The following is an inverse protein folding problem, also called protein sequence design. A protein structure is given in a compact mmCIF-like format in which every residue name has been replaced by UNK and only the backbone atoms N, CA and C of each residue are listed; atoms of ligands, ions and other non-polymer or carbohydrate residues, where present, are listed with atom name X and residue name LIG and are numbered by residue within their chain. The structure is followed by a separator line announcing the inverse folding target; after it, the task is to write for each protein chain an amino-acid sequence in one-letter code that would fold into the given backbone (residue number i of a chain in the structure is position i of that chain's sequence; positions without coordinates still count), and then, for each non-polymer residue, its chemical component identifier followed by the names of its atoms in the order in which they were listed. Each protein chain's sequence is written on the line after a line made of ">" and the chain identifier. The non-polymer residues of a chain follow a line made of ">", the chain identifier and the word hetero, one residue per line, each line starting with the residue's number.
data_IF_336938349034
#
_entry.id   IF_336938349034
#
_cell.length_a   1.000
_cell.length_b   1.000
_cell.length_c   1.000
_cell.angle_alpha   90.00
_cell.angle_beta   90.00
_cell.angle_gamma   90.00
#
_symmetry.space_group_name_H-M   'P 1'
#
loop_
_entity.id
_entity.type
_entity.pdbx_description
1 polymer ?
#
# COMPACT_ATOMS: atom_id res chain seq x y z
N UNK A 1 3.18 -14.61 0.13
CA UNK A 1 4.29 -15.19 0.65
C UNK A 1 5.14 -14.42 -0.05
N UNK A 2 6.33 -13.71 1.16
CA UNK A 2 7.55 -13.08 0.68
C UNK A 2 8.54 -13.67 1.02
N UNK A 3 9.96 -12.61 -0.08
CA UNK A 3 11.05 -13.74 0.48
C UNK A 3 12.03 -12.29 0.03
N UNK A 4 13.48 -12.27 1.21
CA UNK A 4 14.56 -11.34 0.76
C UNK A 4 15.63 -12.22 -0.54
N UNK A 5 15.84 -11.79 -1.42
CA UNK A 5 16.37 -12.47 -2.88
C UNK A 5 18.07 -12.38 -2.26
N UNK A 6 18.54 -11.73 -1.50
CA UNK A 6 19.80 -11.92 -1.23
C UNK A 6 19.74 -12.63 0.03
N UNK A 7 18.88 -12.65 1.27
CA UNK A 7 19.09 -14.40 2.01
C UNK A 7 19.16 -15.64 1.18
N UNK A 8 18.03 -15.82 0.68
CA UNK A 8 18.40 -16.96 -0.70
C UNK A 8 19.42 -17.53 -1.44
N UNK A 9 20.20 -16.20 -1.84
CA UNK A 9 21.32 -16.08 -2.27
C UNK A 9 22.64 -16.50 -1.10
N UNK A 10 22.37 -15.78 -0.16
CA UNK A 10 23.58 -15.76 0.78
C UNK A 10 23.86 -17.29 1.87
N UNK A 11 22.40 -18.13 2.17
CA UNK A 11 21.86 -18.74 3.22
C UNK A 11 22.98 -20.19 2.23
N UNK A 12 23.75 -20.93 3.03
CA UNK A 12 24.07 -22.56 2.44
C UNK A 12 22.48 -23.28 2.17
N UNK A 13 21.64 -23.26 2.87
CA UNK A 13 20.41 -24.10 3.02
C UNK A 13 19.48 -22.83 3.01
N UNK A 14 19.04 -22.41 1.81
CA UNK A 14 18.22 -21.27 1.50
C UNK A 14 16.74 -21.90 1.96
N UNK A 15 16.05 -20.94 3.36
CA UNK A 15 14.36 -21.16 3.50
C UNK A 15 13.50 -19.78 3.56
N UNK A 16 12.61 -20.01 3.71
CA UNK A 16 11.63 -19.28 3.63
C UNK A 16 11.25 -18.74 4.92
N UNK A 17 11.62 -17.57 5.50
CA UNK A 17 11.59 -17.37 6.94
C UNK A 17 10.08 -16.94 7.35
N UNK A 18 9.90 -17.45 8.28
CA UNK A 18 8.48 -17.23 9.10
C UNK A 18 8.23 -15.71 9.25
N UNK A 19 8.78 -15.11 9.76
CA UNK A 19 8.86 -12.86 9.51
C UNK A 19 8.49 -12.99 8.39
N UNK A 20 8.66 -13.21 6.99
CA UNK A 20 8.79 -12.69 6.01
C UNK A 20 7.23 -12.54 5.68
N UNK A 21 6.35 -13.03 6.47
CA UNK A 21 5.03 -13.55 6.56
C UNK A 21 4.34 -12.68 7.30
N UNK A 22 4.78 -11.71 8.14
CA UNK A 22 4.60 -10.27 9.07
C UNK A 22 4.03 -9.71 8.24
N UNK A 23 2.78 -9.29 7.69
CA UNK A 23 2.26 -7.80 7.09
C UNK A 23 2.84 -6.81 7.04
N UNK A 24 3.75 -6.28 8.31
CA UNK A 24 4.48 -5.27 8.81
C UNK A 24 5.71 -5.40 7.89
N UNK A 25 6.06 -6.55 7.94
CA UNK A 25 7.24 -6.68 6.92
C UNK A 25 7.16 -6.41 5.69
N UNK A 26 8.04 -5.04 5.15
CA UNK A 26 8.26 -5.00 3.60
C UNK A 26 9.24 -5.15 3.30
N UNK A 27 10.92 -4.99 4.17
CA UNK A 27 12.59 -5.06 4.09
C UNK A 27 12.94 -6.08 5.02
N UNK A 28 14.09 -6.65 4.33
CA UNK A 28 15.26 -7.32 5.38
C UNK A 28 15.76 -6.73 6.13
N UNK A 29 15.98 -6.66 7.43
CA UNK A 29 16.44 -6.29 8.54
C UNK A 29 17.68 -6.59 8.69
N UNK A 30 18.22 -8.00 7.66
CA UNK A 30 19.95 -8.38 7.52
C UNK A 30 20.74 -7.46 6.18
N UNK A 31 19.50 -7.57 5.05
CA UNK A 31 19.78 -6.71 3.96
C UNK A 31 19.89 -5.46 3.92
N UNK A 32 18.28 -4.92 4.33
CA UNK A 32 18.14 -3.65 4.80
C UNK A 32 17.76 -3.39 3.14
N UNK A 33 16.93 -4.09 1.95
CA UNK A 33 16.61 -4.32 0.79
C UNK A 33 14.87 -4.77 1.31
N UNK A 34 14.23 -4.07 0.01
CA UNK A 34 12.86 -4.35 0.21
C UNK A 34 12.41 -6.15 -0.27
N UNK A 35 11.93 -6.60 0.26
CA UNK A 35 11.40 -8.11 0.24
C UNK A 35 10.78 -7.85 -1.00
N UNK A 36 10.76 -9.29 -2.04
CA UNK A 36 9.61 -9.64 -3.28
C UNK A 36 8.13 -10.44 -2.82
N UNK A 37 7.42 -10.02 -3.06
CA UNK A 37 6.21 -11.02 -3.03
C UNK A 37 5.93 -11.98 -4.26
N UNK A 38 6.33 -11.25 -5.33
CA UNK A 38 6.32 -12.38 -6.67
C UNK A 38 7.67 -12.72 -7.28
N UNK A 39 7.61 -13.54 -8.52
CA UNK A 39 8.89 -13.61 -8.93
C UNK A 39 9.55 -12.46 -10.22
N UNK A 40 10.74 -12.23 -10.11
CA UNK A 40 10.79 -11.20 -11.11
C UNK A 40 11.03 -11.23 -12.33
N UNK A 41 10.34 -12.72 -12.94
CA UNK A 41 10.80 -13.16 -14.36
C UNK A 41 9.31 -13.51 -14.89
N UNK A 42 8.32 -13.56 -14.09
CA UNK A 42 7.19 -14.44 -14.42
C UNK A 42 5.72 -13.62 -13.73
N UNK A 43 6.51 -12.98 -12.42
CA UNK A 43 5.40 -12.36 -11.75
C UNK A 43 4.12 -13.26 -10.89
N UNK A 44 4.57 -14.63 -11.02
CA UNK A 44 3.74 -15.52 -10.29
C UNK A 44 4.44 -15.34 -8.41
N UNK A 45 3.12 -15.90 -7.79
CA UNK A 45 3.08 -15.56 -6.48
C UNK A 45 4.25 -16.56 -6.00
N UNK A 46 4.94 -16.88 -4.91
CA UNK A 46 5.62 -18.11 -4.56
C UNK A 46 4.57 -18.99 -3.73
N UNK A 47 4.79 -19.80 -4.07
CA UNK A 47 4.11 -21.36 -3.85
C UNK A 47 4.51 -22.54 -3.63
N UNK A 48 5.58 -22.49 -2.07
CA UNK A 48 6.51 -23.10 -1.77
C UNK A 48 6.01 -24.78 -1.54
N UNK A 49 4.98 -24.72 -1.46
CA UNK A 49 4.94 -25.94 -1.33
C UNK A 49 4.46 -27.23 -2.64
N UNK A 50 4.05 -26.09 -3.88
CA UNK A 50 4.57 -26.79 -5.36
C UNK A 50 5.52 -26.91 -5.94
N UNK A 51 6.62 -26.96 -4.97
CA UNK A 51 7.93 -27.39 -5.45
C UNK A 51 8.63 -28.42 -4.83
N UNK A 52 8.69 -29.76 -6.07
CA UNK A 52 9.30 -30.86 -5.99
C UNK A 52 10.70 -31.17 -5.39
N UNK A 53 11.42 -30.02 -5.89
CA UNK A 53 12.80 -29.91 -5.13
C UNK A 53 13.47 -29.34 -4.13
N UNK A 54 12.49 -28.65 -3.25
CA UNK A 54 12.49 -28.04 -2.01
C UNK A 54 13.32 -26.58 -2.44
N UNK A 55 14.09 -26.32 -3.44
CA UNK A 55 15.03 -25.44 -3.46
C UNK A 55 14.42 -24.06 -3.89
N UNK A 56 14.07 -23.25 -2.80
CA UNK A 56 13.75 -21.90 -2.35
C UNK A 56 14.42 -20.90 -3.14
N UNK A 57 15.90 -21.48 -4.00
CA UNK A 57 16.11 -19.62 -4.72
C UNK A 57 15.40 -20.03 -6.13
N UNK A 58 13.78 -20.82 -6.46
CA UNK A 58 13.30 -21.28 -7.72
C UNK A 58 12.61 -20.99 -7.78
N UNK A 59 11.24 -20.22 -8.25
CA UNK A 59 10.06 -20.08 -8.82
C UNK A 59 9.46 -20.86 -9.09
N UNK A 60 8.47 -21.30 -8.13
CA UNK A 60 7.61 -22.32 -8.39
C UNK A 60 6.59 -22.51 -10.28
N UNK A 61 6.75 -21.84 -10.57
CA UNK A 61 5.80 -21.82 -12.19
C UNK A 61 6.98 -21.85 -13.21
N UNK A 62 7.96 -20.99 -13.31
CA UNK A 62 9.12 -20.66 -14.39
C UNK A 62 10.21 -21.13 -14.08
N UNK A 63 10.30 -21.75 -12.78
CA UNK A 63 11.83 -22.49 -12.38
C UNK A 63 12.99 -21.32 -12.24
N UNK A 64 13.06 -20.33 -13.01
CA UNK A 64 13.86 -19.36 -12.77
C UNK A 64 14.40 -18.92 -11.63
N UNK A 65 15.56 -18.72 -11.22
CA UNK A 65 16.32 -17.91 -10.16
C UNK A 65 15.24 -16.66 -8.89
N UNK A 66 15.35 -16.68 -8.12
CA UNK A 66 14.81 -15.60 -7.55
C UNK A 66 15.57 -14.21 -6.82
N UNK A 67 17.36 -14.49 -6.85
CA UNK A 67 17.93 -13.98 -6.88
C UNK A 67 17.99 -12.98 -7.59
N UNK A 68 17.12 -12.08 -8.09
CA UNK A 68 17.43 -10.73 -8.37
C UNK A 68 17.82 -9.53 -7.95
N UNK A 69 18.15 -8.75 -8.48
CA UNK A 69 18.67 -6.94 -8.50
C UNK A 69 17.89 -6.85 -6.81
N UNK A 70 18.99 -6.31 -6.16
CA UNK A 70 18.52 -5.42 -4.40
C UNK A 70 17.88 -4.63 -5.20
N UNK A 71 17.15 -4.41 -3.97
CA UNK A 71 15.98 -2.83 -4.38
C UNK A 71 16.50 -1.90 -2.69
N UNK A 72 17.50 -1.48 -2.56
CA UNK A 72 17.97 -0.92 -1.21
C UNK A 72 16.56 0.06 -0.68
N UNK A 73 16.70 -0.33 0.79
CA UNK A 73 15.92 0.57 1.35
C UNK A 73 16.97 1.98 1.88
N UNK A 74 15.85 3.18 1.92
CA UNK A 74 16.48 3.87 2.73
C UNK A 74 16.53 4.30 4.54
N UNK A 75 17.22 4.76 5.07
CA UNK A 75 17.57 4.88 6.20
C UNK A 75 16.32 4.71 7.09
N UNK A 76 15.15 5.79 6.96
CA UNK A 76 13.93 5.76 7.61
C UNK A 76 12.93 4.25 7.61
N UNK A 77 13.06 3.73 5.79
CA UNK A 77 12.87 2.51 5.39
C UNK A 77 13.35 1.34 6.60
N UNK A 78 14.30 1.79 6.80
CA UNK A 78 15.08 0.27 7.95
C UNK A 78 14.89 0.45 9.08
N UNK A 79 14.58 2.12 9.90
CA UNK A 79 14.23 1.68 10.91
C UNK A 79 12.88 0.78 11.11
N UNK A 80 12.02 1.98 10.31
CA UNK A 80 10.76 1.38 10.36
C UNK A 80 10.49 -0.46 10.25
N UNK A 81 11.41 -0.69 9.22
CA UNK A 81 11.90 -2.48 9.30
C UNK A 81 12.30 -3.28 10.37
N UNK A 82 13.02 -2.77 11.23
CA UNK A 82 13.13 -2.67 12.54
C UNK A 82 12.81 -3.10 13.45
N UNK A 83 11.69 -1.88 13.52
CA UNK A 83 10.40 -1.75 14.04
C UNK A 83 9.71 -2.68 14.29
N UNK A 84 9.18 -3.10 12.85
CA UNK A 84 8.29 -4.17 12.87
C UNK A 84 9.23 -5.69 13.14
N UNK A 85 10.09 -5.73 12.54
CA UNK A 85 10.84 -6.99 13.18
C UNK A 85 11.01 -6.83 14.87
N UNK A 86 10.93 -6.01 15.27
CA UNK A 86 10.82 -6.15 16.74
C UNK A 86 9.48 -6.20 17.63
N UNK A 87 8.22 -5.89 16.59
CA UNK A 87 7.40 -5.79 16.98
C UNK A 87 6.61 -7.58 17.05
N UNK A 88 7.09 -8.54 15.79
CA UNK A 88 7.29 -9.38 15.41
C UNK A 88 7.87 -10.55 16.60
N UNK A 89 8.80 -9.57 17.02
CA UNK A 89 10.23 -10.59 18.12
C UNK A 89 9.44 -10.35 19.53
N UNK A 90 8.97 -9.10 19.42
CA UNK A 90 8.67 -9.29 20.98
C UNK A 90 7.57 -8.69 21.71
N UNK A 91 6.75 -9.05 20.26
CA UNK A 91 4.97 -8.71 20.77
C UNK A 91 4.99 -7.14 20.80
N UNK A 92 5.46 -6.12 20.76
CA UNK A 92 5.15 -4.94 21.30
C UNK A 92 5.73 -3.74 20.55
N UNK A 93 5.33 -2.33 20.92
CA UNK A 93 5.51 -1.74 19.84
C UNK A 93 5.25 0.30 20.64
N UNK A 94 6.36 0.78 20.53
CA UNK A 94 5.96 2.41 21.25
C UNK A 94 4.96 2.54 20.27
N UNK A 95 4.25 3.40 21.01
CA UNK A 95 3.27 4.37 20.33
C UNK A 95 2.79 5.77 21.02
N UNK A 96 3.53 6.64 20.77
CA UNK A 96 3.95 8.08 21.49
C UNK A 96 4.96 7.22 22.46
N UNK A 97 4.58 8.13 23.72
CA UNK A 97 5.78 7.63 24.99
C UNK A 97 4.44 5.98 25.26
N UNK A 98 3.66 5.58 24.84
CA UNK A 98 3.26 4.30 25.70
C UNK A 98 3.81 3.08 25.07
N UNK A 99 3.71 1.99 24.88
CA UNK A 99 3.81 0.91 24.97
C UNK A 99 2.43 0.18 24.41
N UNK A 100 2.47 -0.44 23.54
CA UNK A 100 1.05 -1.28 22.62
C UNK A 100 1.70 -2.49 22.46
N UNK A 101 0.74 -3.43 22.83
CA UNK A 101 0.68 -5.01 22.75
C UNK A 101 0.53 -5.09 20.62
N UNK A 102 1.10 -6.44 20.57
CA UNK A 102 1.12 -7.09 18.99
C UNK A 102 -0.56 -6.62 19.00
N UNK A 103 -1.35 -7.31 19.29
CA UNK A 103 -2.86 -7.24 19.10
C UNK A 103 -2.80 -5.76 18.68
N UNK A 104 -2.91 -4.85 19.70
CA UNK A 104 -3.18 -3.44 19.65
C UNK A 104 -2.72 -2.76 18.31
N UNK A 105 -1.18 -3.01 18.15
CA UNK A 105 -0.40 -2.29 17.12
C UNK A 105 -0.79 -2.79 15.50
N UNK A 106 -1.18 -4.23 15.76
CA UNK A 106 -1.39 -4.66 14.53
C UNK A 106 -2.92 -4.16 14.05
N UNK A 107 -4.46 -3.70 14.89
CA UNK A 107 -5.12 -3.40 14.72
C UNK A 107 -5.27 -1.93 14.13
N UNK A 108 -4.49 -0.98 14.95
CA UNK A 108 -4.12 0.21 14.46
C UNK A 108 -3.41 0.56 13.08
N UNK A 109 -2.54 0.27 13.34
CA UNK A 109 -1.82 -0.22 11.52
C UNK A 109 -2.89 -0.51 10.33
N UNK A 110 -3.70 -1.51 11.09
CA UNK A 110 -4.38 -1.84 9.95
C UNK A 110 -5.89 -0.64 9.67
N UNK A 111 -5.61 0.03 10.54
CA UNK A 111 -6.95 1.09 10.18
C UNK A 111 -6.09 2.13 9.71
N UNK A 112 -5.12 2.88 9.76
CA UNK A 112 -4.20 3.81 9.37
C UNK A 112 -4.03 3.23 7.87
N UNK A 113 -3.45 2.34 7.66
CA UNK A 113 -3.05 1.21 6.43
C UNK A 113 -4.50 1.62 5.47
N UNK A 114 -5.77 1.39 5.63
CA UNK A 114 -7.00 1.38 5.17
C UNK A 114 -7.09 2.96 5.03
N UNK A 115 -6.91 3.77 5.44
CA UNK A 115 -7.46 5.30 5.23
C UNK A 115 -5.94 5.73 4.33
N UNK A 116 -4.32 5.74 4.95
CA UNK A 116 -3.84 6.05 4.39
C UNK A 116 -3.70 6.09 2.88
N UNK A 117 -4.30 4.20 2.31
CA UNK A 117 -3.58 4.33 0.97
C UNK A 117 -5.14 4.26 0.38
N UNK A 118 -6.33 4.85 1.16
CA UNK A 118 -7.58 5.41 0.74
C UNK A 118 -7.23 6.57 -0.33
N UNK A 119 -8.89 7.13 -1.19
CA UNK A 119 -9.20 8.31 -1.81
C UNK A 119 -9.70 9.14 -0.91
N UNK A 120 -9.64 9.15 0.54
CA UNK A 120 -10.12 9.52 1.58
C UNK A 120 -8.42 10.86 2.17
N UNK A 121 -7.67 10.26 1.58
CA UNK A 121 -6.61 11.03 2.09
C UNK A 121 -6.26 12.50 1.83
N UNK A 122 -6.16 13.54 2.11
CA UNK A 122 -5.84 14.67 1.54
C UNK A 122 -4.83 14.91 0.83
N UNK A 123 -4.50 15.62 -0.33
CA UNK A 123 -3.61 15.66 -0.99
C UNK A 123 -2.50 16.60 -0.11
N UNK A 124 -1.38 16.57 -0.37
CA UNK A 124 -0.28 17.01 0.54
C UNK A 124 -0.28 16.54 1.91
N UNK A 125 -1.21 15.41 2.17
CA UNK A 125 -0.90 15.40 4.03
C UNK A 125 -0.11 13.97 4.24
N UNK A 126 1.04 13.82 2.83
CA UNK A 126 1.53 12.34 3.60
C UNK A 126 3.24 13.55 3.59
N UNK A 127 3.06 15.19 2.90
CA UNK A 127 4.53 15.84 2.92
C UNK A 127 4.82 16.30 4.46
N UNK A 128 3.73 15.98 5.21
CA UNK A 128 3.81 16.70 6.62
C UNK A 128 4.74 15.51 7.47
N UNK A 129 4.82 14.09 6.80
CA UNK A 129 5.50 12.76 7.44
C UNK A 129 6.44 12.35 7.02
N UNK A 130 7.08 13.47 5.66
CA UNK A 130 8.28 12.78 5.14
C UNK A 130 8.02 12.08 4.16
N UNK A 131 6.33 11.56 3.80
CA UNK A 131 6.06 10.47 2.91
C UNK A 131 6.01 10.87 1.40
N UNK A 132 7.21 10.58 0.26
CA UNK A 132 6.66 10.93 -0.84
C UNK A 132 5.30 10.39 -1.49
N UNK A 133 4.63 11.50 -1.98
CA UNK A 133 3.19 11.93 -2.84
C UNK A 133 3.15 12.12 -3.87
N UNK A 134 2.68 11.52 -5.16
CA UNK A 134 1.34 10.78 -4.41
C UNK A 134 2.02 8.85 -4.15
N UNK A 135 1.32 8.05 -3.84
CA UNK A 135 1.56 6.93 -3.58
C UNK A 135 1.79 6.36 -4.93
N UNK A 136 2.88 5.64 -5.22
CA UNK A 136 2.81 5.03 -5.99
C UNK A 136 1.62 4.08 -6.77
N UNK A 137 0.97 4.77 -7.81
CA UNK A 137 -0.32 4.40 -8.76
C UNK A 137 -0.06 2.92 -8.96
N UNK A 138 0.41 2.44 -9.51
CA UNK A 138 1.33 1.35 -10.35
C UNK A 138 0.59 -0.19 -9.88
N UNK A 139 0.61 -0.22 -8.31
CA UNK A 139 0.42 -1.34 -7.78
C UNK A 139 -0.94 -1.45 -6.57
N UNK A 140 -1.79 -0.81 -6.75
CA UNK A 140 -2.85 -0.79 -6.03
C UNK A 140 -3.92 -1.55 -6.53
N UNK A 141 -4.23 -2.60 -5.59
CA UNK A 141 -5.51 -3.23 -6.25
C UNK A 141 -6.95 -2.61 -5.52
N UNK A 142 -8.05 -2.93 -6.20
CA UNK A 142 -9.46 -1.86 -5.47
C UNK A 142 -10.05 -2.49 -4.09
N UNK A 143 -9.31 -3.54 -3.86
CA UNK A 143 -9.31 -4.20 -2.28
C UNK A 143 -8.46 -4.83 -1.58
N UNK A 144 -6.84 -3.90 -1.75
CA UNK A 144 -5.90 -4.70 -1.00
C UNK A 144 -6.26 -4.38 0.70
N UNK A 145 -6.01 -5.62 0.97
CA UNK A 145 -5.63 -5.33 2.76
C UNK A 145 -4.35 -5.28 3.58
N UNK A 146 -3.91 -4.83 4.44
CA UNK A 146 -2.84 -4.94 4.82
C UNK A 146 -2.10 -6.53 4.32
N UNK A 147 -2.58 -7.49 4.63
CA UNK A 147 -1.83 -8.42 4.87
C UNK A 147 -2.09 -8.81 3.01
N UNK A 148 -2.88 -8.52 1.91
CA UNK A 148 -2.51 -8.72 0.30
C UNK A 148 -2.06 -7.86 -0.21
N UNK A 149 -2.04 -6.70 0.27
CA UNK A 149 -1.33 -5.47 -0.23
C UNK A 149 0.25 -5.85 -0.84
N UNK A 150 0.80 -5.38 -2.56
CA UNK A 150 1.54 -5.78 -2.79
C UNK A 150 2.99 -5.18 -2.29
N UNK A 151 4.20 -5.59 -1.89
CA UNK A 151 5.45 -4.97 -1.63
C UNK A 151 5.57 -3.17 -1.51
N UNK A 152 5.41 -2.93 -3.08
CA UNK A 152 5.51 -1.55 -2.97
C UNK A 152 4.49 -0.67 -2.77
N UNK A 153 3.52 -1.13 -2.69
CA UNK A 153 2.09 -0.36 -1.78
C UNK A 153 2.23 -0.34 -0.33
N UNK A 154 2.99 -1.49 0.50
CA UNK A 154 3.71 -1.77 1.97
C UNK A 154 4.74 -1.26 2.19
N UNK A 155 5.59 -0.80 1.55
CA UNK A 155 7.19 -0.42 1.49
C UNK A 155 6.63 1.25 1.36
N UNK A 156 5.28 2.09 1.05
CA UNK A 156 5.09 3.26 1.30
C UNK A 156 4.50 3.22 2.46
N UNK A 157 3.39 2.64 2.35
CA UNK A 157 2.09 2.79 3.72
C UNK A 157 2.54 2.58 5.10
N UNK A 158 3.38 1.47 5.31
CA UNK A 158 4.01 0.88 6.28
C UNK A 158 4.68 2.17 6.93
N UNK A 159 5.61 3.08 6.37
CA UNK A 159 6.47 3.81 7.29
C UNK A 159 5.66 5.10 7.51
N UNK A 160 4.64 5.61 6.79
CA UNK A 160 3.47 6.23 6.40
C UNK A 160 2.60 6.30 7.95
N UNK A 161 2.08 4.85 8.22
CA UNK A 161 1.14 4.53 9.39
C UNK A 161 2.27 4.64 11.00
N UNK A 162 3.62 4.07 11.02
CA UNK A 162 4.60 4.03 11.84
C UNK A 162 4.94 5.72 12.39
N UNK A 163 5.50 6.63 11.04
CA UNK A 163 5.40 8.12 11.40
C UNK A 163 4.36 9.09 12.12
N UNK A 164 2.56 8.15 11.84
CA UNK A 164 1.29 9.00 12.33
C UNK A 164 1.79 8.00 13.96
N UNK A 165 1.55 6.97 13.97
CA UNK A 165 2.47 6.73 15.62
C UNK A 165 3.27 7.06 16.20
N UNK A 166 4.17 7.80 15.66
CA UNK A 166 5.83 8.17 16.52
C UNK A 166 5.47 8.62 17.63
N UNK A 167 4.78 9.42 18.04
CA UNK A 167 4.14 10.92 18.47
C UNK A 167 2.81 10.72 19.13
N UNK A 168 2.02 9.71 18.32
CA UNK A 168 0.30 9.69 18.73
C UNK A 168 0.18 9.92 20.29
N UNK A 169 -0.85 10.56 20.19
CA UNK A 169 -1.90 11.00 18.92
C UNK A 169 -1.82 12.40 18.52
N UNK A 170 -0.67 12.89 18.90
CA UNK A 170 -0.54 14.60 18.61
C UNK A 170 -0.48 15.18 17.56
N UNK A 171 0.77 14.45 16.67
CA UNK A 171 0.98 15.16 15.08
C UNK A 171 0.16 14.32 14.18
N UNK A 172 -0.76 13.23 14.49
CA UNK A 172 -2.33 12.91 13.91
C UNK A 172 -3.10 14.05 13.78
N UNK A 173 -3.43 14.50 15.18
CA UNK A 173 -4.30 15.11 14.99
C UNK A 173 -4.57 16.59 14.76
N UNK A 174 -2.92 17.28 15.23
CA UNK A 174 -2.86 18.71 14.44
C UNK A 174 -2.36 18.15 13.05
N UNK A 175 -1.91 17.29 12.27
CA UNK A 175 -1.93 16.97 11.40
C UNK A 175 -4.00 17.26 10.24
N UNK A 176 -4.54 16.44 10.97
CA UNK A 176 -5.57 16.17 10.64
C UNK A 176 -6.72 17.55 11.11
N UNK A 177 -6.31 18.55 12.13
CA UNK A 177 -6.86 20.03 11.94
C UNK A 177 -6.53 20.76 10.84
N UNK A 178 -4.86 20.83 10.66
CA UNK A 178 -4.64 21.80 9.78
C UNK A 178 -5.11 21.23 8.23
N UNK A 179 -5.74 20.23 7.46
CA UNK A 179 -5.77 19.51 6.36
C UNK A 179 -7.32 19.28 6.60
N UNK A 180 -8.41 19.63 7.37
CA UNK A 180 -9.95 19.84 7.91
C UNK A 180 -10.38 18.14 7.73
N UNK A 181 -9.59 17.27 8.13
CA UNK A 181 -9.87 15.75 8.12
C UNK A 181 -11.04 15.24 9.64
N UNK A 182 -11.95 15.20 8.99
CA UNK A 182 -13.35 14.64 9.87
C UNK A 182 -13.02 13.37 10.36
N UNK A 183 -13.42 12.49 11.53
CA UNK A 183 -14.02 12.19 12.24
C UNK A 183 -14.90 10.66 10.59
N UNK A 184 -15.39 10.73 9.91
CA UNK A 184 -15.69 10.10 8.75
C UNK A 184 -15.09 9.48 7.97
N UNK A 185 -13.95 10.33 7.46
CA UNK A 185 -13.30 10.61 6.53
C UNK A 185 -11.99 9.07 6.87
N UNK A 186 -11.87 10.17 8.24
CA UNK A 186 -10.97 8.71 8.36
C UNK A 186 -11.51 6.79 8.95
N UNK A 187 -12.53 7.00 9.44
CA UNK A 187 -13.59 6.14 9.59
C UNK A 187 -14.02 5.16 7.84
N UNK A 188 -13.21 3.92 7.93
CA UNK A 188 -13.89 3.35 7.01
C UNK A 188 -14.73 2.32 7.77
N UNK A 189 -16.34 2.19 7.50
CA UNK A 189 -17.25 1.84 8.63
C UNK A 189 -17.15 0.38 8.27
N UNK A 190 -16.34 -0.28 6.97
CA UNK A 190 -16.45 -1.94 6.81
C UNK A 190 -15.47 -2.53 7.88
N UNK A 191 -14.65 -1.85 8.74
CA UNK A 191 -13.21 -3.06 9.16
C UNK A 191 -13.88 -2.90 10.42
N UNK A 192 -13.69 -3.69 11.54
CA UNK A 192 -14.65 -3.79 13.16
C UNK A 192 -12.82 -4.20 13.95
N UNK A 193 -12.94 -3.64 14.97
CA UNK A 193 -12.07 -3.54 15.64
C UNK A 193 -11.19 -2.51 15.62
N UNK A 194 -10.76 -1.39 17.07
CA UNK A 194 -9.49 -0.94 16.87
C UNK A 194 -9.20 -0.66 18.18
N UNK A 195 -7.87 -0.49 18.88
CA UNK A 195 -7.51 -0.48 19.83
C UNK A 195 -8.21 0.72 21.11
N UNK A 196 -9.07 1.22 22.11
CA UNK A 196 -9.43 2.03 22.81
C UNK A 196 -8.90 3.28 22.89
N UNK A 197 -7.79 3.13 23.12
CA UNK A 197 -7.16 4.48 22.66
C UNK A 197 -6.51 5.18 21.53
N UNK A 198 -6.78 4.15 20.30
CA UNK A 198 -7.26 4.63 19.06
C UNK A 198 -8.38 5.25 18.59
N UNK A 199 -9.53 4.09 19.49
CA UNK A 199 -10.82 5.31 19.15
C UNK A 199 -11.11 6.36 19.66
N UNK A 200 -10.00 6.80 21.01
CA UNK A 200 -10.01 7.96 21.70
C UNK A 200 -9.53 8.84 21.02
N UNK A 201 -8.80 8.80 20.30
CA UNK A 201 -8.04 9.87 19.39
C UNK A 201 -8.73 10.13 18.18
N UNK A 202 -9.47 9.01 17.62
CA UNK A 202 -10.45 9.39 16.43
C UNK A 202 -11.57 10.36 16.87
N UNK A 203 -11.97 9.86 17.94
CA UNK A 203 -12.93 10.86 18.64
C UNK A 203 -12.77 11.93 18.79
N UNK A 204 -11.94 13.04 19.30
CA UNK A 204 -11.17 13.64 19.12
C UNK A 204 -11.48 14.63 17.60
N UNK A 205 -11.61 14.11 16.81
CA UNK A 205 -11.37 14.88 15.79
C UNK A 205 -12.97 15.57 14.76
N UNK A 206 -12.75 16.35 14.61
CA UNK A 206 -14.29 16.62 14.13
C UNK A 206 -14.97 16.20 13.23
N UNK A 207 -16.51 16.13 14.08
CA UNK A 207 -17.80 15.55 13.32
C UNK A 207 -18.27 16.33 12.24
N UNK A 208 -17.84 16.51 10.92
CA UNK A 208 -18.90 17.17 9.91
C UNK A 208 -20.11 16.96 9.62
N UNK A 209 -21.04 16.56 9.83
CA UNK A 209 -22.29 16.14 9.21
C UNK A 209 -21.82 16.13 8.02
N UNK A 210 -22.04 15.59 7.31
CA UNK A 210 -22.07 15.26 5.31
C UNK A 210 -23.07 15.83 5.22
N UNK A 211 -22.42 17.08 4.34
CA UNK A 211 -23.17 18.04 3.44
C UNK A 211 -23.94 17.18 3.17
N UNK A 212 -25.50 17.40 3.14
CA UNK A 212 -26.15 16.73 1.74
C UNK A 212 -26.07 17.24 0.46
N UNK A 213 -25.37 16.47 -0.22
CA UNK A 213 -24.57 16.41 -1.09
C UNK A 213 -26.38 17.16 -2.27
N UNK A 214 -26.95 18.11 -2.05
CA UNK A 214 -27.66 18.45 -2.74
C UNK A 214 -27.54 18.35 -4.60
N UNK A 215 -28.20 17.24 -5.12
CA UNK A 215 -28.17 16.57 -6.45
C UNK A 215 -28.77 17.43 -6.75
N UNK A 216 -28.38 18.55 -7.25
CA UNK A 216 -28.18 19.23 -8.79
C UNK A 216 -28.21 18.01 -9.69
N UNK A 217 -29.20 17.60 -10.02
CA UNK A 217 -29.25 17.07 -11.23
C UNK A 217 -28.11 17.48 -12.57
N UNK A 218 -27.53 17.12 -13.05
CA UNK A 218 -26.51 17.92 -13.87
C UNK A 218 -27.86 18.62 -15.16
N UNK A 219 -28.01 19.80 -15.56
CA UNK A 219 -28.78 19.69 -16.57
C UNK A 219 -28.56 19.22 -17.77
N UNK A 220 -29.18 18.12 -18.31
CA UNK A 220 -28.79 17.79 -19.53
C UNK A 220 -28.98 18.58 -20.36
N UNK A 221 -27.63 18.44 -21.80
CA UNK A 221 -27.49 19.58 -22.86
C UNK A 221 -28.41 19.12 -23.97
N UNK A 222 -29.59 20.19 -23.74
CA UNK A 222 -30.48 20.54 -25.18
C UNK A 222 -30.02 19.63 -26.49
N UNK A 223 -30.39 19.14 -27.16
CA UNK A 223 -30.26 18.27 -28.70
C UNK A 223 -29.61 19.77 -29.82
N UNK A 224 -29.90 20.75 -29.11
CA UNK A 224 -28.85 22.40 -29.84
C UNK A 224 -27.77 22.05 -29.27
N UNK A 225 -27.06 21.82 -28.51
CA UNK A 225 -25.65 21.74 -27.88
C UNK A 225 -25.07 20.82 -28.68
N UNK A 226 -26.07 19.40 -28.86
CA UNK A 226 -24.99 17.99 -29.62
C UNK A 226 -24.96 18.50 -31.30
N UNK A 227 -25.68 19.54 -31.87
CA UNK A 227 -25.80 19.45 -33.15
C UNK A 227 -24.36 20.40 -33.66
N UNK A 228 -24.12 21.25 -32.88
CA UNK A 228 -23.38 22.38 -33.02
C UNK A 228 -21.71 21.66 -32.75
N UNK A 229 -21.78 20.63 -32.48
CA UNK A 229 -20.52 20.02 -32.09
C UNK A 229 -20.35 18.58 -33.32
N UNK A 230 -21.14 18.16 -33.58
CA UNK A 230 -20.87 17.75 -34.76
C UNK A 230 -20.49 18.20 -36.36
N UNK A 231 -20.78 19.20 -36.16
CA UNK A 231 -20.62 19.98 -36.87
C UNK A 231 -19.36 20.58 -37.80
N UNK A 232 -18.18 19.99 -36.89
CA UNK A 232 -16.55 20.49 -36.70
C UNK A 232 -15.97 19.28 -37.11
N UNK A 233 -16.35 18.07 -37.45
CA UNK A 233 -15.58 16.82 -37.96
C UNK A 233 -16.00 16.22 -39.12
N UNK A 234 -14.80 16.41 -39.90
CA UNK A 234 -15.20 15.56 -41.52
C UNK A 234 -15.21 14.42 -41.04
N UNK A 235 -16.32 13.43 -41.81
CA UNK A 235 -16.29 11.90 -41.23
C UNK A 235 -14.86 11.08 -42.14
N UNK A 236 -14.09 12.15 -43.00
CA UNK A 236 -13.19 11.32 -43.78
C UNK A 236 -11.76 10.95 -42.64
N UNK A 237 -11.36 11.55 -41.50
CA UNK A 237 -10.46 11.95 -41.04
C UNK A 237 -10.33 10.66 -39.50
N UNK A 238 -11.35 10.61 -39.44
CA UNK A 238 -11.56 9.07 -38.20
C UNK A 238 -11.48 7.97 -38.64
N UNK A 239 -11.36 7.78 -39.86
CA UNK A 239 -11.01 6.35 -40.55
C UNK A 239 -9.71 6.02 -41.02
N UNK A 240 -9.17 7.04 -41.30
CA UNK A 240 -7.39 7.11 -41.65
C UNK A 240 -6.64 6.48 -40.60
N UNK A 241 -6.93 6.78 -38.91
CA UNK A 241 -6.16 6.70 -37.86
C UNK A 241 -6.10 5.53 -37.53
N UNK A 242 -7.11 4.36 -37.71
CA UNK A 242 -7.30 3.39 -36.99
C UNK A 242 -7.17 1.91 -37.65
N UNK A 243 -5.83 1.57 -39.08
CA UNK A 243 -5.30 1.05 -39.54
C UNK A 243 -4.09 0.59 -39.83
N UNK A 244 -3.67 1.01 -38.22
CA UNK A 244 -1.96 0.19 -38.15
C UNK A 244 -1.97 -0.92 -36.83
N UNK A 245 -2.21 -2.00 -37.20
CA UNK A 245 -1.82 -3.04 -36.04
C UNK A 245 -0.59 -3.77 -37.05
N UNK A 246 0.77 -3.83 -36.07
CA UNK A 246 1.20 -4.81 -36.96
C UNK A 246 1.40 -6.27 -36.52
N UNK A 247 1.59 -7.32 -37.22
CA UNK A 247 1.08 -8.39 -36.61
C UNK A 247 2.05 -9.47 -35.85
N UNK A 248 1.79 -9.75 -34.40
CA UNK A 248 2.87 -10.51 -33.93
C UNK A 248 3.46 -11.93 -34.10
N UNK A 249 4.32 -12.26 -33.52
CA UNK A 249 5.31 -13.72 -34.16
C UNK A 249 5.35 -14.26 -32.62
N UNK A 250 5.20 -14.82 -32.57
CA UNK A 250 5.41 -16.16 -31.95
C UNK A 250 6.39 -16.86 -32.47
N UNK A 251 7.31 -17.65 -32.04
CA UNK A 251 7.72 -19.39 -32.20
C UNK A 251 8.64 -18.96 -30.71
#
# INVERSE_FOLDING_TARGET
>A
MQYCPKCLEDDEDPYLRAQWRFALQFGCARHGIALRDACPHCDAPLMPHRRPDGDARKCSECWKNLSALPDPLTEPEREVCRAASALYRDGSMHVGSERATFRDAILAVRRLFSWVTSARLPEGFANEFDIPSPMPSTEREPFDTLETARIGVRRWAIPFCFALLRTWPDDFLKACDEFGVSRTRVMDLRRTGAPSWFDSAIARLPHFPRARRTRHPPRRPTLETYKSAFERVSFEDYFSTLRHVPPGCGE
#
